data_IF_986808719121
#
_entry.id   IF_986808719121
#
_cell.length_a   1.000
_cell.length_b   1.000
_cell.length_c   1.000
_cell.angle_alpha   90.00
_cell.angle_beta   90.00
_cell.angle_gamma   90.00
#
_symmetry.space_group_name_H-M   'P 1'
#
loop_
_entity.id
_entity.type
_entity.pdbx_description
1 polymer ?
#
# COMPACT_ATOMS: atom_id res chain seq x y z
N UNK A 1 21.69 -9.97 3.52
CA UNK A 1 20.27 -10.19 2.51
C UNK A 1 19.24 -10.99 3.37
N UNK A 2 17.81 -10.43 4.24
CA UNK A 2 16.88 -11.35 4.82
C UNK A 2 16.19 -12.40 3.66
N UNK A 3 16.47 -13.49 3.93
CA UNK A 3 15.76 -14.42 2.86
C UNK A 3 13.87 -14.34 3.52
N UNK A 4 13.76 -13.86 4.14
CA UNK A 4 12.06 -13.71 4.28
C UNK A 4 10.85 -13.78 3.69
N UNK A 5 9.57 -13.90 3.87
CA UNK A 5 8.73 -13.32 3.16
C UNK A 5 7.76 -13.13 3.76
N UNK A 6 7.09 -11.47 3.78
CA UNK A 6 5.87 -10.97 4.33
C UNK A 6 4.96 -11.14 3.81
N UNK A 7 3.61 -11.91 4.48
CA UNK A 7 2.38 -11.72 3.79
C UNK A 7 1.12 -12.07 5.06
N UNK A 8 0.05 -11.70 4.30
CA UNK A 8 -1.28 -11.58 5.15
C UNK A 8 -1.31 -13.03 5.65
N UNK A 9 -1.90 -13.67 6.62
CA UNK A 9 -1.78 -14.88 7.12
C UNK A 9 -3.59 -14.96 7.66
N UNK A 10 -4.15 -15.74 7.42
CA UNK A 10 -5.32 -16.52 8.30
C UNK A 10 -5.07 -17.54 9.17
N UNK A 11 -5.51 -17.76 9.95
CA UNK A 11 -5.58 -18.91 10.91
C UNK A 11 -6.45 -19.44 11.38
N UNK A 12 -7.42 -20.54 10.83
CA UNK A 12 -8.35 -21.39 11.03
C UNK A 12 -8.75 -22.26 11.95
N UNK A 13 -7.68 -22.40 12.49
CA UNK A 13 -7.44 -23.19 13.86
C UNK A 13 -8.61 -23.23 15.15
N UNK A 14 -9.42 -22.28 15.31
CA UNK A 14 -10.48 -21.85 16.35
C UNK A 14 -11.46 -22.08 15.10
N UNK A 15 -12.65 -22.85 15.68
CA UNK A 15 -14.31 -22.25 14.63
C UNK A 15 -14.75 -21.57 14.00
N UNK A 16 -14.82 -20.07 14.92
CA UNK A 16 -15.03 -19.24 14.69
C UNK A 16 -14.06 -18.58 13.79
N UNK A 17 -14.51 -17.04 13.80
CA UNK A 17 -13.64 -16.64 12.77
C UNK A 17 -12.49 -16.69 12.69
N UNK A 18 -12.00 -16.64 11.38
CA UNK A 18 -9.97 -16.56 11.27
C UNK A 18 -9.61 -15.37 11.48
N UNK A 19 -8.45 -15.37 12.49
CA UNK A 19 -7.37 -14.68 13.10
C UNK A 19 -6.74 -14.42 12.30
N UNK A 20 -6.92 -13.26 10.94
CA UNK A 20 -6.08 -12.35 10.74
C UNK A 20 -3.94 -12.16 11.00
N UNK A 21 -3.69 -12.10 10.54
CA UNK A 21 -2.75 -11.64 11.02
C UNK A 21 -1.24 -11.08 9.90
N UNK A 22 -0.49 -10.39 10.14
CA UNK A 22 0.93 -10.22 9.53
C UNK A 22 1.76 -11.14 9.83
N UNK A 23 2.29 -11.69 8.77
CA UNK A 23 3.53 -13.03 9.18
C UNK A 23 4.79 -13.10 8.68
N UNK A 24 5.99 -13.13 9.10
CA UNK A 24 7.14 -13.40 8.42
C UNK A 24 7.44 -14.81 8.69
N UNK A 25 7.87 -15.38 7.66
CA UNK A 25 8.48 -16.72 7.20
C UNK A 25 9.69 -16.75 6.74
N UNK A 26 10.21 -17.19 7.13
CA UNK A 26 12.11 -17.16 7.25
C UNK A 26 12.50 -18.64 6.30
N UNK A 27 12.91 -18.50 5.49
CA UNK A 27 13.02 -19.37 4.04
C UNK A 27 14.01 -20.06 4.51
N UNK A 28 15.16 -19.99 5.31
CA UNK A 28 16.18 -20.70 5.41
C UNK A 28 16.24 -21.37 6.51
N UNK A 29 15.27 -20.96 7.86
CA UNK A 29 15.22 -22.13 8.82
C UNK A 29 13.78 -22.63 8.91
N UNK A 30 13.87 -23.72 8.19
CA UNK A 30 12.86 -24.76 7.77
C UNK A 30 11.07 -24.30 8.10
N UNK A 31 11.21 -22.61 7.43
CA UNK A 31 9.99 -22.01 7.49
C UNK A 31 9.13 -21.67 8.57
N UNK A 32 10.26 -20.98 9.76
CA UNK A 32 9.59 -20.76 10.80
C UNK A 32 8.77 -19.32 10.60
N UNK A 33 8.01 -19.46 10.90
CA UNK A 33 6.69 -18.73 11.19
C UNK A 33 6.55 -18.07 11.94
N UNK A 34 6.81 -16.51 12.12
CA UNK A 34 6.95 -15.50 12.96
C UNK A 34 5.61 -14.38 12.68
N UNK A 35 4.28 -14.06 13.71
CA UNK A 35 3.54 -13.28 13.41
C UNK A 35 4.10 -11.98 13.88
N UNK A 36 3.62 -11.34 12.92
CA UNK A 36 4.42 -9.32 12.94
C UNK A 36 3.40 -8.83 14.01
N UNK A 37 1.92 -8.82 13.19
CA UNK A 37 1.14 -7.68 13.36
C UNK A 37 -0.11 -8.66 14.15
N UNK A 38 -1.07 -8.66 14.96
CA UNK A 38 -2.30 -8.88 15.43
C UNK A 38 -3.48 -8.30 16.15
N UNK A 39 -4.69 -8.21 15.90
CA UNK A 39 -5.34 -7.68 16.90
C UNK A 39 -6.62 -6.63 16.15
N UNK A 40 -6.00 -6.83 14.88
CA UNK A 40 -7.20 -5.83 14.13
C UNK A 40 -7.90 -7.43 13.36
N UNK A 41 -8.89 -7.16 12.55
CA UNK A 41 -10.08 -7.88 11.97
C UNK A 41 -9.97 -8.22 10.86
N UNK A 42 -8.68 -7.13 9.89
CA UNK A 42 -8.38 -7.39 8.42
C UNK A 42 -7.09 -6.95 8.45
N UNK A 43 -6.06 -7.22 8.01
CA UNK A 43 -4.88 -6.94 6.99
C UNK A 43 -4.69 -6.80 5.52
N UNK A 44 -3.74 -5.49 4.98
CA UNK A 44 -4.07 -5.65 3.55
C UNK A 44 -2.24 -5.17 3.55
N UNK A 45 -1.43 -5.61 1.97
CA UNK A 45 -0.48 -4.63 1.54
C UNK A 45 0.74 -4.36 2.32
N UNK A 46 1.04 -5.63 2.97
CA UNK A 46 2.43 -5.27 3.99
C UNK A 46 3.56 -5.24 2.82
N UNK A 47 4.49 -4.33 2.94
CA UNK A 47 5.53 -3.61 2.44
C UNK A 47 6.76 -3.09 2.76
N UNK A 48 8.16 -3.80 2.72
CA UNK A 48 8.97 -3.54 3.32
C UNK A 48 9.80 -2.26 2.32
N UNK A 49 10.69 -1.34 3.21
CA UNK A 49 11.32 -0.13 2.82
C UNK A 49 12.69 -0.83 2.12
N UNK A 50 12.83 0.02 1.33
CA UNK A 50 14.04 -0.44 0.31
C UNK A 50 15.10 -0.78 0.92
N UNK A 51 15.16 -0.24 2.31
CA UNK A 51 16.78 -0.52 2.99
C UNK A 51 16.32 -1.66 3.98
N UNK A 52 14.62 -2.45 4.01
CA UNK A 52 14.57 -3.69 4.86
C UNK A 52 14.29 -3.00 6.40
N UNK A 53 14.51 -1.98 7.00
CA UNK A 53 14.17 -1.85 8.25
C UNK A 53 13.06 -1.32 8.52
N UNK A 54 11.94 -0.67 7.60
CA UNK A 54 10.50 -0.46 7.98
C UNK A 54 9.40 -1.37 7.10
N UNK A 55 8.58 -1.62 8.15
CA UNK A 55 7.30 -2.15 7.30
C UNK A 55 6.13 -1.45 7.27
N UNK A 56 5.33 -0.97 6.18
CA UNK A 56 4.20 -0.25 5.95
C UNK A 56 3.09 -2.03 5.90
N UNK A 57 1.92 -1.34 6.61
CA UNK A 57 0.91 -2.10 6.20
C UNK A 57 -0.40 -1.35 6.18
N UNK A 58 -1.40 -2.25 6.10
CA UNK A 58 -3.26 -1.17 5.64
C UNK A 58 -4.04 -2.47 7.27
N UNK A 59 -4.59 -1.85 8.02
CA UNK A 59 -5.61 -3.29 8.35
C UNK A 59 -6.95 -1.82 8.58
N UNK A 60 -8.21 -2.71 8.70
CA UNK A 60 -9.26 -2.18 9.23
C UNK A 60 -9.99 -3.41 10.35
N UNK A 61 -10.91 -2.86 10.71
CA UNK A 61 -12.17 -3.43 11.61
C UNK A 61 -13.31 -3.63 11.10
N UNK A 62 -14.17 -4.46 11.25
CA UNK A 62 -15.91 -4.74 11.19
C UNK A 62 -15.92 -3.21 12.08
N UNK A 63 -17.49 -3.20 11.52
CA UNK A 63 -18.13 -3.15 10.51
C UNK A 63 -17.72 -2.50 8.45
N UNK A 64 -16.21 -2.02 8.81
CA UNK A 64 -15.77 -1.07 7.60
C UNK A 64 -15.30 -2.30 6.62
N UNK A 65 -15.70 -2.23 5.45
CA UNK A 65 -15.21 -2.64 4.27
C UNK A 65 -13.72 -1.77 4.10
N UNK A 66 -12.48 -2.56 3.01
CA UNK A 66 -11.63 -1.86 2.74
C UNK A 66 -11.71 -0.59 1.96
N UNK A 67 -13.00 -0.31 1.58
CA UNK A 67 -12.95 1.12 0.65
C UNK A 67 -14.03 2.35 1.28
N UNK A 68 -14.69 2.03 2.97
CA UNK A 68 -15.13 2.51 3.74
C UNK A 68 -14.05 3.02 4.60
N UNK A 69 -13.36 2.91 5.99
CA UNK A 69 -12.57 3.18 6.33
C UNK A 69 -10.97 2.05 6.52
N UNK A 70 -9.94 2.45 6.66
CA UNK A 70 -8.61 1.84 6.63
C UNK A 70 -7.27 2.60 7.41
N UNK A 71 -6.89 1.88 7.96
CA UNK A 71 -5.62 2.46 8.96
C UNK A 71 -4.26 2.21 8.15
N UNK A 72 -3.53 2.78 7.81
CA UNK A 72 -1.95 3.00 7.30
C UNK A 72 -1.25 2.98 8.32
N UNK A 73 -0.47 1.27 8.88
CA UNK A 73 0.55 1.88 9.93
C UNK A 73 1.94 1.42 8.85
N UNK A 74 3.30 2.48 10.27
CA UNK A 74 4.49 1.99 9.70
C UNK A 74 5.03 1.54 11.07
N UNK A 75 6.30 0.74 10.86
CA UNK A 75 6.63 0.65 12.51
C UNK A 75 8.17 -0.03 11.75
N UNK A 76 9.28 -0.04 12.73
CA UNK A 76 11.03 -0.14 12.93
C UNK A 76 10.42 -2.20 12.71
N UNK A 77 11.24 -2.58 11.85
CA UNK A 77 11.44 -4.03 11.19
C UNK A 77 12.70 -4.06 11.35
N UNK A 78 13.26 -5.11 13.02
CA UNK A 78 14.64 -5.54 13.46
C UNK A 78 14.07 -7.25 14.02
N UNK A 79 14.78 -7.99 13.64
CA UNK A 79 15.25 -9.15 13.65
C UNK A 79 13.30 -9.95 13.45
N UNK A 80 12.84 -10.16 12.59
CA UNK A 80 11.24 -10.12 12.17
C UNK A 80 10.64 -9.83 13.82
N UNK A 81 10.69 -9.08 14.24
CA UNK A 81 9.85 -7.97 15.21
C UNK A 81 9.66 -6.80 14.45
N UNK A 82 8.44 -5.84 14.63
CA UNK A 82 8.03 -5.15 14.71
C UNK A 82 8.16 -3.87 15.69
N UNK A 83 8.43 -2.76 15.62
CA UNK A 83 8.96 -2.12 16.97
C UNK A 83 8.72 -0.64 17.04
N UNK A 84 7.73 -0.23 17.47
CA UNK A 84 7.00 1.30 17.28
C UNK A 84 5.91 1.60 16.04
N UNK A 85 5.30 1.02 16.37
CA UNK A 85 3.90 0.82 15.47
C UNK A 85 3.12 2.22 15.51
N UNK A 86 3.60 2.98 14.75
CA UNK A 86 2.53 4.16 14.26
C UNK A 86 1.53 4.44 13.21
N UNK A 87 0.15 4.79 13.77
CA UNK A 87 -0.62 5.01 12.53
C UNK A 87 -0.13 6.18 11.89
N UNK A 88 -0.03 6.50 10.61
CA UNK A 88 0.71 7.68 9.80
C UNK A 88 -0.84 8.09 9.01
N UNK A 89 -2.22 7.55 8.65
CA UNK A 89 -3.07 7.67 7.97
C UNK A 89 -4.61 7.08 8.18
N UNK A 90 -5.43 7.25 8.05
CA UNK A 90 -6.82 6.56 8.43
C UNK A 90 -7.94 7.20 9.12
N UNK A 91 -7.84 8.26 9.34
CA UNK A 91 -9.07 9.08 10.66
C UNK A 91 -10.58 9.00 9.63
N UNK A 92 -10.72 8.06 9.57
CA UNK A 92 -12.06 7.93 8.68
C UNK A 92 -12.11 8.05 7.41
N UNK A 93 -11.03 7.47 6.68
CA UNK A 93 -10.85 7.51 5.04
C UNK A 93 -10.52 6.17 4.67
N UNK A 94 -10.45 5.90 3.40
CA UNK A 94 -10.02 4.70 3.12
C UNK A 94 -8.88 5.04 2.61
N UNK A 95 -7.73 4.02 2.80
CA UNK A 95 -6.40 4.02 2.79
C UNK A 95 -5.55 2.87 1.70
N UNK A 96 -5.30 2.85 0.58
CA UNK A 96 -4.82 1.62 0.60
C UNK A 96 -3.58 1.79 -0.74
N UNK A 97 -2.88 1.07 -0.71
CA UNK A 97 -2.06 0.81 -2.04
C UNK A 97 -0.34 1.68 -1.46
N UNK A 98 0.03 0.96 0.01
CA UNK A 98 1.08 1.56 0.23
C UNK A 98 2.46 1.25 -0.41
N UNK A 99 3.43 1.91 -0.60
CA UNK A 99 4.73 1.71 -1.68
C UNK A 99 5.63 2.42 -1.41
N UNK A 100 7.06 2.19 -1.06
CA UNK A 100 8.01 2.77 -0.89
C UNK A 100 8.47 2.92 -2.41
N UNK A 101 8.87 4.48 -2.70
CA UNK A 101 9.63 4.57 -3.67
C UNK A 101 11.33 4.31 -3.50
N UNK A 102 12.31 4.38 -4.43
CA UNK A 102 13.08 3.80 -4.25
C UNK A 102 14.00 4.58 -3.05
N UNK A 103 13.78 5.65 -3.18
CA UNK A 103 14.07 6.37 -2.07
C UNK A 103 14.41 6.18 -0.44
N UNK A 104 13.06 5.49 -0.28
CA UNK A 104 12.39 5.49 1.07
C UNK A 104 11.68 6.34 1.29
N UNK A 105 10.75 6.65 0.70
CA UNK A 105 10.08 7.93 1.09
C UNK A 105 8.65 6.69 0.81
N UNK A 106 7.20 6.54 1.86
CA UNK A 106 6.16 6.28 1.16
C UNK A 106 5.32 6.61 1.14
N UNK A 107 4.63 6.14 0.09
CA UNK A 107 3.42 6.80 -1.23
C UNK A 107 1.87 5.78 -0.92
N UNK A 108 0.99 6.29 -0.80
CA UNK A 108 0.02 5.59 -0.57
C UNK A 108 -1.38 6.11 -1.16
N UNK A 109 -2.29 5.86 -1.60
CA UNK A 109 -3.62 6.32 -1.81
C UNK A 109 -4.56 6.32 -0.68
N UNK A 110 -5.37 7.38 -0.83
CA UNK A 110 -6.37 8.26 0.59
C UNK A 110 -7.59 9.02 -0.01
N UNK A 111 -8.66 8.46 0.20
CA UNK A 111 -9.93 9.28 -0.30
C UNK A 111 -10.16 10.20 0.74
N UNK A 112 -9.03 10.88 1.29
CA UNK A 112 -9.79 11.76 2.52
C UNK A 112 -10.08 13.41 1.42
N UNK A 113 -9.85 13.67 0.43
CA UNK A 113 -10.10 14.58 -0.52
C UNK A 113 -11.54 14.46 -1.01
N UNK A 114 -11.86 13.72 -0.31
CA UNK A 114 -13.33 12.96 -1.22
C UNK A 114 -13.34 11.95 -3.02
N UNK A 115 -12.19 11.84 -3.23
CA UNK A 115 -11.25 11.62 -4.06
C UNK A 115 -10.54 9.96 -3.66
N UNK A 116 -10.20 9.34 -4.26
CA UNK A 116 -8.96 8.18 -4.00
C UNK A 116 -7.66 8.93 -5.18
N UNK A 117 -6.29 9.53 -4.10
CA UNK A 117 -5.93 10.64 -4.77
C UNK A 117 -4.55 9.83 -4.24
N UNK A 118 -3.19 9.72 -4.85
CA UNK A 118 -1.65 9.60 -4.42
C UNK A 118 -1.35 10.28 -3.52
N UNK A 119 -1.07 10.16 -2.08
CA UNK A 119 -0.20 10.84 -1.77
C UNK A 119 0.86 10.13 -1.20
N UNK A 120 2.01 11.09 -0.64
CA UNK A 120 3.56 10.61 0.16
C UNK A 120 3.07 11.14 1.61
N UNK A 121 3.94 10.09 2.42
CA UNK A 121 4.23 10.57 3.73
C UNK A 121 5.95 10.78 4.15
N UNK A 122 6.08 12.30 4.34
CA UNK A 122 7.50 13.07 4.11
C UNK A 122 7.29 13.61 5.35
N UNK A 123 8.39 13.81 6.12
CA UNK A 123 8.86 14.81 7.44
C UNK A 123 7.54 14.61 8.76
N UNK A 124 6.74 13.38 8.33
CA UNK A 124 5.66 13.15 9.71
C UNK A 124 4.35 14.22 9.15
N UNK A 125 4.30 13.86 7.93
CA UNK A 125 2.98 14.61 7.29
C UNK A 125 2.61 13.76 5.78
N UNK A 126 1.33 14.45 5.79
CA UNK A 126 0.69 13.42 4.23
C UNK A 126 0.68 14.92 3.33
N UNK A 127 1.07 14.60 1.94
CA UNK A 127 0.81 15.56 1.13
C UNK A 127 0.24 14.62 -0.20
N UNK A 128 -1.02 15.31 -0.57
CA UNK A 128 -1.52 14.78 -1.44
C UNK A 128 -0.59 15.67 -2.97
N UNK A 129 -0.25 14.54 -3.62
CA UNK A 129 0.27 14.57 -5.19
C UNK A 129 -0.75 15.01 -6.52
N UNK A 130 -1.75 14.61 -5.99
CA UNK A 130 -2.87 14.52 -7.51
C UNK A 130 -4.23 14.96 -6.51
N UNK A 131 -4.01 16.04 -6.48
CA UNK A 131 -5.23 16.92 -5.80
C UNK A 131 -6.26 17.26 -6.90
N UNK A 132 -6.78 16.23 -7.62
CA UNK A 132 -8.06 16.44 -8.74
C UNK A 132 -9.07 15.69 -8.71
N UNK A 133 -10.26 16.19 -9.16
CA UNK A 133 -11.78 15.55 -8.86
C UNK A 133 -11.11 13.70 -9.86
N UNK A 134 -10.72 12.77 -8.85
CA UNK A 134 -9.99 11.91 -10.09
C UNK A 134 -10.03 10.67 -9.32
N UNK A 135 -10.43 9.03 -9.30
CA UNK A 135 -9.78 8.29 -8.62
C UNK A 135 -8.61 7.50 -9.40
N UNK A 136 -7.41 7.39 -8.10
CA UNK A 136 -6.65 6.62 -8.70
C UNK A 136 -6.41 4.93 -8.15
N UNK A 137 -7.31 5.01 -7.66
CA UNK A 137 -7.63 3.41 -7.96
C UNK A 137 -9.68 3.14 -7.66
N UNK A 138 -10.06 1.82 -7.46
CA UNK A 138 -10.90 1.48 -7.54
C UNK A 138 -11.18 0.39 -5.99
N UNK A 139 -12.43 0.06 -5.49
CA UNK A 139 -13.03 -0.62 -4.87
C UNK A 139 -11.87 -1.93 -4.36
N UNK A 140 -11.33 -2.05 -3.57
CA UNK A 140 -10.43 -3.39 -2.73
C UNK A 140 -10.88 -4.32 -3.06
N UNK A 141 -11.75 -5.14 -4.22
CA UNK A 141 -12.61 -6.54 -3.92
C UNK A 141 -11.58 -7.52 -3.74
N UNK A 142 -10.13 -7.37 -4.36
CA UNK A 142 -8.43 -8.42 -4.45
C UNK A 142 -7.64 -7.49 -3.41
N UNK A 143 -6.43 -8.42 -3.21
CA UNK A 143 -5.63 -8.39 -2.33
C UNK A 143 -4.63 -7.80 -3.44
N UNK A 144 -3.57 -6.92 -3.32
CA UNK A 144 -2.40 -6.64 -4.37
C UNK A 144 -2.47 -6.25 -6.01
N UNK A 145 -3.79 -5.55 -5.83
CA UNK A 145 -4.14 -4.78 -6.83
C UNK A 145 -3.24 -3.43 -6.95
N UNK A 146 -2.99 -2.74 -8.02
CA UNK A 146 -1.99 -1.38 -7.80
C UNK A 146 -2.04 -1.05 -8.92
N UNK A 147 -2.56 0.36 -8.87
CA UNK A 147 -2.62 1.62 -9.34
C UNK A 147 -1.84 2.53 -10.26
N UNK A 148 -0.56 2.39 -9.65
CA UNK A 148 0.46 3.03 -9.59
C UNK A 148 1.81 2.48 -8.91
N UNK A 149 2.88 2.72 -9.83
CA UNK A 149 4.09 2.32 -9.04
C UNK A 149 5.33 2.95 -9.59
N UNK A 150 6.61 2.86 -9.09
CA UNK A 150 7.90 3.75 -9.77
C UNK A 150 8.39 3.51 -10.54
N UNK A 151 8.61 4.08 -11.71
CA UNK A 151 9.49 3.70 -12.92
C UNK A 151 11.23 4.25 -11.98
N UNK A 152 11.37 5.68 -11.60
CA UNK A 152 12.64 6.21 -10.98
C UNK A 152 12.39 6.45 -9.89
N UNK A 153 12.75 7.23 -8.82
CA UNK A 153 12.90 7.99 -7.76
C UNK A 153 11.88 9.57 -8.20
N UNK A 154 12.02 9.89 -9.00
CA UNK A 154 11.41 11.00 -9.62
C UNK A 154 9.47 11.00 -10.84
N UNK A 155 9.84 9.82 -10.78
CA UNK A 155 8.81 9.63 -12.14
C UNK A 155 8.41 8.40 -11.57
N UNK A 156 6.48 8.72 -11.34
CA UNK A 156 5.19 7.82 -11.09
C UNK A 156 4.80 7.15 -12.34
N UNK A 157 4.83 6.15 -12.85
CA UNK A 157 3.54 5.48 -13.78
C UNK A 157 1.88 5.65 -12.97
N UNK A 158 1.29 5.80 -13.09
CA UNK A 158 0.06 6.11 -12.51
C UNK A 158 -1.22 5.44 -13.59
N UNK A 159 -2.43 4.70 -13.06
CA UNK A 159 -3.82 5.03 -13.91
C UNK A 159 -4.53 5.31 -13.24
N UNK A 160 -5.35 6.31 -13.97
CA UNK A 160 -6.69 7.12 -13.25
C UNK A 160 -8.09 7.15 -13.97
N UNK A 161 -9.21 7.05 -12.88
CA UNK A 161 -10.42 7.54 -13.84
C UNK A 161 -11.00 8.87 -13.43
N UNK A 162 -11.45 9.04 -14.61
CA UNK A 162 -12.16 10.08 -14.67
C UNK A 162 -13.37 10.16 -15.51
N UNK A 163 -14.34 11.06 -15.00
CA UNK A 163 -15.84 11.21 -15.74
C UNK A 163 -16.14 9.30 -16.56
N UNK A 164 -15.77 8.55 -15.68
CA UNK A 164 -16.11 6.93 -15.91
C UNK A 164 -14.99 6.15 -17.16
N UNK A 165 -14.15 6.95 -16.85
CA UNK A 165 -12.79 6.64 -18.46
C UNK A 165 -11.65 6.61 -17.63
N UNK A 166 -11.10 5.18 -17.86
CA UNK A 166 -9.71 4.74 -17.17
C UNK A 166 -8.41 5.78 -18.57
N UNK A 167 -7.26 6.47 -17.61
CA UNK A 167 -6.32 6.80 -18.10
C UNK A 167 -5.14 6.28 -17.58
N UNK A 168 -4.05 6.31 -18.56
CA UNK A 168 -2.35 6.51 -17.81
C UNK A 168 -1.46 7.96 -17.84
N UNK A 169 -1.06 7.72 -16.46
CA UNK A 169 -0.10 9.37 -16.55
C UNK A 169 0.91 9.34 -16.16
N UNK A 170 1.69 10.05 -16.07
CA UNK A 170 3.09 9.54 -15.51
C UNK A 170 2.77 11.16 -14.62
N UNK A 171 3.36 10.94 -13.07
CA UNK A 171 3.36 12.09 -11.83
C UNK A 171 4.69 11.99 -11.65
N UNK A 172 4.87 13.40 -11.29
CA UNK A 172 6.78 13.58 -10.91
C UNK A 172 6.30 14.38 -9.39
N UNK A 173 6.73 12.71 -8.62
CA UNK A 173 6.11 13.30 -7.25
C UNK A 173 7.11 14.30 -6.69
N UNK A 174 8.22 15.35 -7.20
CA UNK A 174 8.45 16.16 -6.84
C UNK A 174 7.33 17.51 -6.88
N UNK A 175 7.72 17.74 -8.25
CA UNK A 175 6.81 18.81 -8.69
C UNK A 175 5.00 19.15 -8.74
N UNK A 176 4.69 17.95 -8.62
CA UNK A 176 2.99 17.52 -8.58
C UNK A 176 2.60 17.25 -10.26
N UNK A 177 3.71 17.60 -10.93
CA UNK A 177 3.26 17.77 -12.66
C UNK A 177 2.58 16.03 -13.08
N UNK A 178 1.64 16.49 -13.49
CA UNK A 178 1.07 14.98 -14.29
C UNK A 178 0.69 15.64 -15.86
N UNK A 179 0.92 13.93 -16.47
CA UNK A 179 1.23 13.69 -17.69
C UNK A 179 0.38 12.72 -18.31
N UNK A 180 -0.98 13.30 -18.97
CA UNK A 180 -1.29 11.86 -19.62
C UNK A 180 -0.47 11.39 -20.74
N UNK A 181 -0.27 9.74 -20.68
CA UNK A 181 -0.37 9.55 -21.84
C UNK A 181 -1.29 8.74 -22.74
N UNK A 182 -1.25 8.82 -23.88
CA UNK A 182 -2.02 8.40 -24.40
C UNK A 182 -1.51 6.63 -24.83
N UNK A 183 -2.56 6.20 -24.39
CA UNK A 183 -2.88 4.26 -24.41
C UNK A 183 -4.22 3.74 -25.11
N UNK A 184 -4.17 2.81 -25.95
CA UNK A 184 -5.28 2.23 -26.80
C UNK A 184 -5.54 0.99 -26.21
N UNK A 185 -5.35 1.25 -24.60
CA UNK A 185 -5.71 -0.44 -24.28
C UNK A 185 -6.78 -0.45 -23.06
N UNK A 186 -7.48 -1.32 -22.54
CA UNK A 186 -8.08 -1.51 -21.45
C UNK A 186 -7.61 -1.57 -19.68
N UNK A 187 -6.82 -0.92 -18.84
CA UNK A 187 -6.24 -0.53 -17.54
C UNK A 187 -7.19 -1.51 -16.59
N UNK A 188 -6.21 -2.62 -16.45
CA UNK A 188 -6.91 -3.49 -15.10
C UNK A 188 -5.80 -3.22 -13.92
N UNK A 189 -4.88 -3.07 -14.08
CA UNK A 189 -3.44 -2.96 -12.87
C UNK A 189 -2.75 -2.17 -13.63
N UNK A 190 -1.28 -1.66 -12.65
CA UNK A 190 -0.05 -1.44 -13.11
C UNK A 190 0.81 -1.77 -12.28
N UNK A 191 1.84 -3.09 -13.12
CA UNK A 191 2.79 -2.99 -12.32
C UNK A 191 4.32 -2.86 -13.13
N UNK A 192 5.51 -2.58 -11.90
CA UNK A 192 6.68 -2.59 -12.76
C UNK A 192 7.22 -3.97 -12.89
N UNK A 193 7.15 -4.27 -14.16
CA UNK A 193 8.53 -5.61 -14.70
C UNK A 193 9.31 -5.09 -14.41
N UNK A 194 10.11 -5.43 -13.81
CA UNK A 194 11.62 -5.43 -13.50
C UNK A 194 12.73 -5.30 -14.81
N UNK A 195 13.27 -4.03 -14.72
CA UNK A 195 14.26 -3.86 -15.93
C UNK A 195 15.68 -4.63 -15.70
N UNK A 196 16.13 -5.26 -16.63
CA UNK A 196 17.14 -5.99 -16.48
C UNK A 196 18.26 -5.13 -16.82
#
# INVERSE_FOLDING_TARGET
ERQQIIYVGENHYNKDEPVNCIVSVDIQNDGEVTILASGADFYASPVISPDGRTLAWVQWNHPNMPWDATELYVADLKHSELYNPQKIAGDGESVCQPLWSPNGILHYISDLSGWWNICKYEGKKSHNLTPINAEFTQAQWGLGVRFYDFITNDQIICAYSRLGFWKVALLDPISCDFVDIDVDIDITEIHRTGLK
#
